data_IF_005903290718
#
_entry.id   IF_005903290718
#
_cell.length_a   1.000
_cell.length_b   1.000
_cell.length_c   1.000
_cell.angle_alpha   90.00
_cell.angle_beta   90.00
_cell.angle_gamma   90.00
#
_symmetry.space_group_name_H-M   'P 1'
#
loop_
_entity.id
_entity.type
_entity.pdbx_description
1 polymer ?
#
# COMPACT_ATOMS: atom_id res chain seq x y z
N UNK A 1 -35.52 24.74 -111.79
CA UNK A 1 -33.72 24.69 -110.41
C UNK A 1 -34.13 25.84 -109.51
N UNK A 2 -34.66 26.11 -108.29
CA UNK A 2 -34.09 27.23 -107.85
C UNK A 2 -33.41 27.28 -106.14
N UNK A 3 -32.39 27.89 -106.13
CA UNK A 3 -32.07 28.09 -104.71
C UNK A 3 -31.57 29.49 -104.34
N UNK A 4 -32.41 30.24 -103.32
CA UNK A 4 -31.89 30.88 -102.62
C UNK A 4 -31.62 30.44 -101.25
N UNK A 5 -30.59 31.41 -101.00
CA UNK A 5 -30.37 31.06 -99.55
C UNK A 5 -29.90 32.58 -98.45
N UNK A 6 -31.16 31.89 -97.58
CA UNK A 6 -31.58 33.07 -96.20
C UNK A 6 -30.52 32.74 -95.19
N UNK A 7 -30.08 33.63 -94.66
CA UNK A 7 -28.60 33.16 -93.38
C UNK A 7 -29.73 33.61 -92.06
N UNK A 8 -29.65 32.87 -91.37
CA UNK A 8 -30.59 33.21 -90.07
C UNK A 8 -29.56 33.59 -89.28
N UNK A 9 -29.04 34.52 -88.18
CA UNK A 9 -28.21 35.12 -87.10
C UNK A 9 -28.35 34.34 -85.56
N UNK A 10 -27.50 34.00 -85.55
CA UNK A 10 -27.19 33.24 -84.18
C UNK A 10 -27.15 33.91 -82.83
N UNK A 11 -28.34 33.46 -82.05
CA UNK A 11 -28.00 34.27 -80.40
C UNK A 11 -27.52 32.98 -79.68
N UNK A 12 -26.04 34.16 -79.14
CA UNK A 12 -25.17 33.07 -77.91
C UNK A 12 -25.72 33.18 -77.03
N UNK A 13 -26.01 32.22 -76.18
CA UNK A 13 -25.81 31.90 -75.08
C UNK A 13 -24.73 30.96 -74.34
N UNK A 14 -24.71 31.78 -73.08
CA UNK A 14 -23.20 31.68 -72.44
C UNK A 14 -23.78 30.75 -71.36
N UNK A 15 -23.09 29.39 -72.00
CA UNK A 15 -23.34 28.15 -70.92
C UNK A 15 -22.06 28.42 -69.55
N UNK A 16 -22.02 27.76 -68.93
CA UNK A 16 -21.00 28.17 -67.40
C UNK A 16 -20.71 26.59 -67.70
N UNK A 17 -19.19 26.64 -67.90
CA UNK A 17 -18.41 25.85 -67.75
C UNK A 17 -18.29 24.50 -66.76
N UNK A 18 -19.04 24.33 -65.98
CA UNK A 18 -18.97 22.66 -64.72
C UNK A 18 -19.12 21.40 -65.40
N UNK A 19 -18.33 21.24 -64.64
CA UNK A 19 -18.17 19.51 -65.38
C UNK A 19 -19.12 18.97 -64.83
N UNK A 20 -20.13 17.84 -64.79
CA UNK A 20 -20.81 16.96 -64.40
C UNK A 20 -20.78 15.32 -65.02
N UNK A 21 -20.13 14.48 -64.17
CA UNK A 21 -20.07 13.11 -64.58
C UNK A 21 -21.14 12.39 -64.19
N UNK A 22 -21.35 11.18 -64.92
CA UNK A 22 -22.95 11.17 -64.42
C UNK A 22 -24.48 11.69 -63.48
N UNK A 23 -24.10 13.09 -63.77
CA UNK A 23 -25.74 14.31 -63.54
C UNK A 23 -25.47 15.07 -64.68
N UNK A 24 -26.71 15.62 -64.76
CA UNK A 24 -26.86 16.60 -65.82
C UNK A 24 -27.32 18.07 -64.87
N UNK A 25 -27.43 18.38 -63.71
CA UNK A 25 -27.53 19.08 -62.40
C UNK A 25 -26.46 18.84 -61.88
N UNK A 26 -24.86 19.28 -62.04
CA UNK A 26 -23.97 19.52 -61.42
C UNK A 26 -24.37 20.12 -60.03
N UNK A 27 -23.77 20.16 -58.58
CA UNK A 27 -23.83 21.16 -57.79
C UNK A 27 -23.24 22.48 -57.87
N UNK A 28 -24.22 23.61 -58.03
CA UNK A 28 -23.87 24.56 -58.11
C UNK A 28 -22.71 25.05 -57.41
N UNK A 29 -22.54 24.50 -56.53
CA UNK A 29 -20.89 24.89 -55.23
C UNK A 29 -19.39 23.96 -56.08
N UNK A 30 -19.95 22.98 -56.91
CA UNK A 30 -18.89 22.44 -57.54
C UNK A 30 -18.65 22.22 -58.95
N UNK A 31 -17.02 22.54 -58.88
CA UNK A 31 -16.61 22.79 -60.25
C UNK A 31 -16.86 21.63 -61.53
N UNK A 32 -16.45 20.41 -60.65
CA UNK A 32 -16.64 19.38 -60.87
C UNK A 32 -17.57 18.27 -59.92
N UNK A 33 -18.87 17.67 -60.38
CA UNK A 33 -19.66 16.66 -60.07
C UNK A 33 -19.59 15.32 -60.45
N UNK A 34 -19.77 14.54 -59.66
CA UNK A 34 -19.53 12.90 -60.07
C UNK A 34 -20.86 12.40 -59.19
N UNK A 35 -21.79 11.38 -59.86
CA UNK A 35 -22.61 11.02 -59.16
C UNK A 35 -22.77 9.81 -60.13
N UNK A 36 -22.68 8.54 -59.36
CA UNK A 36 -22.95 6.81 -59.75
C UNK A 36 -23.52 6.42 -59.09
N UNK A 37 -24.69 5.48 -58.88
CA UNK A 37 -24.93 4.68 -58.15
C UNK A 37 -23.50 3.33 -57.79
N UNK A 38 -23.11 2.86 -58.12
CA UNK A 38 -22.00 1.95 -57.98
C UNK A 38 -20.83 2.15 -58.77
N UNK A 39 -20.19 3.10 -59.24
CA UNK A 39 -18.81 3.23 -59.53
C UNK A 39 -17.97 4.49 -58.66
N UNK A 40 -17.05 4.44 -58.76
CA UNK A 40 -16.18 5.45 -57.69
C UNK A 40 -14.81 6.16 -58.75
N UNK A 41 -14.34 6.95 -58.17
CA UNK A 41 -13.43 6.91 -58.75
C UNK A 41 -11.93 6.81 -58.18
N UNK A 42 -11.14 6.71 -59.77
CA UNK A 42 -9.95 6.17 -59.42
C UNK A 42 -8.72 6.98 -59.64
N UNK A 43 -8.33 7.44 -58.92
CA UNK A 43 -7.32 8.85 -58.73
C UNK A 43 -5.73 8.33 -59.13
N UNK A 44 -5.48 9.13 -59.15
CA UNK A 44 -3.85 8.95 -60.24
C UNK A 44 -3.08 7.64 -59.25
N UNK A 45 -2.29 6.79 -59.89
CA UNK A 45 -1.96 6.13 -58.71
C UNK A 45 -0.52 6.08 -58.92
N UNK A 46 0.73 6.45 -57.66
CA UNK A 46 1.66 7.05 -57.89
C UNK A 46 2.93 6.34 -56.85
N UNK A 47 4.04 6.21 -56.94
CA UNK A 47 4.70 5.79 -56.15
C UNK A 47 5.08 6.57 -55.42
N UNK A 48 5.04 7.22 -54.23
CA UNK A 48 5.93 8.47 -53.74
C UNK A 48 6.83 7.83 -53.03
N UNK A 49 7.97 8.20 -53.64
CA UNK A 49 9.12 7.63 -52.32
C UNK A 49 9.89 8.88 -51.45
N UNK A 50 9.13 9.70 -51.00
CA UNK A 50 9.64 10.72 -50.19
C UNK A 50 8.62 11.64 -49.93
N UNK A 51 7.58 11.27 -48.76
CA UNK A 51 6.90 12.86 -48.05
C UNK A 51 6.79 14.14 -48.45
N UNK A 52 8.54 14.77 -47.87
CA UNK A 52 8.82 15.83 -48.01
C UNK A 52 9.14 16.34 -49.50
N UNK A 53 8.69 15.78 -50.57
CA UNK A 53 9.08 15.82 -51.72
C UNK A 53 7.67 16.67 -52.51
N UNK A 54 8.79 18.08 -53.02
CA UNK A 54 7.46 19.16 -53.70
C UNK A 54 6.79 18.85 -54.72
N UNK A 55 7.11 17.49 -55.22
CA UNK A 55 6.41 16.92 -56.55
C UNK A 55 6.38 15.91 -56.59
N UNK A 56 5.29 15.17 -57.91
CA UNK A 56 5.45 13.80 -58.30
C UNK A 56 6.62 13.47 -58.57
N UNK A 57 7.31 14.39 -59.44
CA UNK A 57 8.47 14.46 -60.32
C UNK A 57 9.69 15.22 -59.78
N UNK A 58 10.69 15.18 -60.61
CA UNK A 58 11.86 16.55 -60.31
C UNK A 58 11.46 17.47 -61.17
N UNK A 59 10.94 17.41 -62.35
CA UNK A 59 10.08 18.59 -63.16
C UNK A 59 9.04 19.70 -62.86
N UNK A 60 8.20 19.18 -61.91
CA UNK A 60 6.73 19.55 -61.97
C UNK A 60 6.41 19.60 -60.02
N UNK A 61 6.25 20.64 -59.39
CA UNK A 61 5.49 21.47 -58.29
C UNK A 61 4.37 20.37 -57.90
N UNK A 62 4.31 19.62 -57.26
CA UNK A 62 2.65 19.37 -56.92
C UNK A 62 2.07 20.86 -56.02
N UNK A 63 0.89 21.45 -56.70
CA UNK A 63 0.13 22.14 -55.95
C UNK A 63 -0.64 21.80 -54.82
N UNK A 64 -0.93 22.82 -53.94
CA UNK A 64 -1.70 22.31 -52.56
C UNK A 64 -3.02 21.79 -52.83
N UNK A 65 -3.34 20.70 -51.83
CA UNK A 65 -4.29 20.08 -52.22
C UNK A 65 -4.61 18.83 -53.08
N UNK A 66 -3.07 18.90 -54.02
CA UNK A 66 -2.89 17.72 -54.97
C UNK A 66 -3.38 16.61 -54.60
N UNK A 67 -4.20 15.31 -54.82
CA UNK A 67 -4.74 13.96 -54.00
C UNK A 67 -4.51 12.92 -55.23
N UNK A 68 -3.19 11.46 -54.54
CA UNK A 68 -3.17 10.58 -55.31
C UNK A 68 -3.22 9.97 -54.42
N UNK A 69 -3.11 8.62 -55.21
CA UNK A 69 -3.22 7.31 -54.09
C UNK A 69 -1.82 7.11 -54.61
N UNK A 70 -1.10 6.41 -53.36
CA UNK A 70 0.28 5.92 -52.98
C UNK A 70 0.17 4.49 -53.27
N UNK A 71 0.70 3.74 -54.19
CA UNK A 71 0.63 2.27 -54.15
C UNK A 71 2.03 1.50 -53.37
N UNK A 72 2.45 1.77 -52.67
CA UNK A 72 3.65 0.96 -52.00
C UNK A 72 3.28 1.43 -50.57
N UNK A 73 4.01 0.41 -49.56
CA UNK A 73 4.54 0.64 -48.14
C UNK A 73 5.43 1.28 -47.76
N UNK A 74 6.17 1.93 -48.59
CA UNK A 74 7.61 2.75 -48.24
C UNK A 74 7.27 3.56 -47.19
N UNK A 75 6.22 4.47 -47.23
CA UNK A 75 5.91 6.06 -46.43
C UNK A 75 5.14 5.54 -45.02
N UNK A 76 5.37 6.36 -44.55
CA UNK A 76 5.00 6.47 -43.18
C UNK A 76 3.26 6.20 -42.86
N UNK A 77 2.18 5.61 -42.84
CA UNK A 77 0.91 5.63 -43.29
C UNK A 77 0.70 4.56 -44.83
N UNK A 78 2.00 3.96 -44.93
CA UNK A 78 1.35 3.12 -46.07
C UNK A 78 1.13 2.98 -47.41
N UNK A 79 0.37 2.40 -48.06
CA UNK A 79 -0.23 2.88 -49.52
C UNK A 79 -1.52 3.28 -48.63
N UNK A 80 -2.02 4.31 -49.37
CA UNK A 80 -3.72 4.80 -49.31
C UNK A 80 -4.00 6.24 -50.35
N UNK A 81 -4.73 7.14 -49.52
CA UNK A 81 -5.06 8.68 -50.44
C UNK A 81 -4.05 8.93 -49.54
N UNK A 82 -3.51 10.04 -50.46
CA UNK A 82 -2.16 11.27 -50.07
C UNK A 82 -2.90 12.27 -50.76
N UNK A 83 -2.84 13.81 -49.87
CA UNK A 83 -2.82 15.25 -50.30
C UNK A 83 -1.75 15.32 -50.26
N UNK A 84 -1.25 16.37 -50.72
CA UNK A 84 -0.08 17.52 -50.36
C UNK A 84 -0.51 18.60 -49.98
N UNK A 85 -0.04 19.05 -49.14
CA UNK A 85 -0.03 20.08 -48.15
C UNK A 85 0.39 21.73 -48.36
N UNK A 86 1.04 21.69 -49.21
CA UNK A 86 2.22 23.20 -49.51
C UNK A 86 3.21 22.37 -48.98
N UNK A 87 3.46 21.88 -48.24
CA UNK A 87 5.05 21.57 -47.38
C UNK A 87 5.22 19.75 -47.98
N UNK A 88 4.49 19.17 -47.40
CA UNK A 88 4.41 17.56 -47.73
C UNK A 88 3.08 16.55 -48.23
N UNK A 89 3.44 15.37 -48.48
CA UNK A 89 2.29 14.85 -48.75
C UNK A 89 1.93 13.65 -47.53
N UNK A 90 0.82 14.18 -47.48
CA UNK A 90 -0.39 13.20 -45.81
C UNK A 90 -0.94 12.14 -46.46
N UNK A 91 -0.93 11.67 -45.80
CA UNK A 91 -1.98 10.20 -45.88
C UNK A 91 -2.83 10.45 -45.27
N UNK A 92 -4.28 10.42 -45.62
CA UNK A 92 -5.50 10.71 -45.63
C UNK A 92 -6.33 9.55 -44.92
N UNK A 93 -5.91 8.21 -45.01
CA UNK A 93 -5.25 6.77 -44.41
C UNK A 93 -4.89 6.63 -43.56
N UNK A 94 -5.03 6.71 -42.50
CA UNK A 94 -3.70 5.31 -41.31
C UNK A 94 -4.25 4.35 -41.60
N UNK A 95 -3.78 3.55 -42.44
CA UNK A 95 -3.58 1.89 -42.25
C UNK A 95 -2.45 1.35 -41.67
N UNK A 96 -2.08 1.68 -40.15
CA UNK A 96 -1.21 0.47 -39.32
C UNK A 96 -1.58 -0.49 -39.10
N UNK A 97 -1.21 -1.94 -38.63
CA UNK A 97 -2.12 -2.69 -37.62
C UNK A 97 -2.38 -1.73 -36.28
N UNK A 98 -3.28 -1.95 -35.91
CA UNK A 98 -3.74 -1.26 -34.48
C UNK A 98 -3.17 -1.82 -33.48
N UNK A 99 -2.47 -3.02 -33.42
CA UNK A 99 -1.61 -3.03 -32.64
C UNK A 99 -0.50 -2.69 -31.48
N UNK A 100 0.01 -1.58 -32.70
CA UNK A 100 1.68 -0.56 -32.46
C UNK A 100 1.29 0.11 -31.87
N UNK A 101 -0.04 1.09 -31.32
CA UNK A 101 0.35 2.45 -31.08
C UNK A 101 -0.74 2.55 -29.75
N UNK A 102 -0.60 3.37 -28.74
CA UNK A 102 -1.77 3.49 -27.90
C UNK A 102 -2.89 3.96 -28.15
N UNK A 103 -3.72 2.93 -28.20
CA UNK A 103 -5.30 2.64 -28.88
C UNK A 103 -6.23 3.29 -27.77
N UNK A 104 -6.96 4.16 -28.31
CA UNK A 104 -7.92 4.35 -27.34
C UNK A 104 -9.29 3.37 -27.99
N UNK A 105 -9.59 2.69 -26.86
CA UNK A 105 -11.07 1.68 -27.17
C UNK A 105 -12.16 2.42 -26.81
N UNK A 106 -13.23 1.97 -26.68
CA UNK A 106 -14.61 2.32 -25.60
C UNK A 106 -14.24 1.66 -24.27
N UNK A 107 -13.17 0.92 -24.19
CA UNK A 107 -12.68 0.13 -23.08
C UNK A 107 -11.56 1.23 -22.15
N UNK A 108 -11.17 2.06 -22.62
CA UNK A 108 -9.95 2.94 -22.37
C UNK A 108 -8.50 2.51 -23.26
N UNK A 109 -7.41 3.37 -23.07
CA UNK A 109 -5.94 3.49 -23.34
C UNK A 109 -5.30 1.74 -23.40
N UNK A 110 -5.21 1.56 -24.33
CA UNK A 110 -4.07 -0.02 -24.48
C UNK A 110 -3.07 0.11 -25.08
N UNK A 111 -2.19 -0.53 -24.96
CA UNK A 111 -1.22 -1.29 -25.88
C UNK A 111 -0.64 -2.16 -26.59
N UNK A 112 -1.31 -2.62 -27.81
CA UNK A 112 -1.66 -3.88 -28.35
C UNK A 112 -0.58 -5.41 -28.54
N UNK A 113 0.41 -4.50 -28.25
CA UNK A 113 1.67 -5.76 -28.62
C UNK A 113 3.21 -4.95 -27.72
N UNK A 114 3.67 -5.54 -26.53
CA UNK A 114 5.00 -5.39 -26.45
C UNK A 114 4.99 -4.49 -25.02
N UNK A 115 6.27 -4.03 -24.23
CA UNK A 115 6.34 -4.00 -22.76
C UNK A 115 6.02 -1.88 -22.97
N UNK A 116 4.90 -1.64 -21.67
CA UNK A 116 4.65 -0.24 -21.76
C UNK A 116 5.60 0.62 -20.60
N UNK A 117 6.38 1.45 -20.95
CA UNK A 117 7.41 2.17 -19.73
C UNK A 117 6.46 3.32 -19.26
N UNK A 118 6.41 3.53 -17.96
CA UNK A 118 6.15 4.81 -17.94
C UNK A 118 6.85 5.56 -17.00
N UNK A 119 8.00 6.05 -17.51
CA UNK A 119 9.15 7.17 -16.77
C UNK A 119 9.67 7.92 -18.01
N UNK A 120 10.70 8.46 -18.19
CA UNK A 120 11.66 9.46 -19.08
C UNK A 120 12.95 7.94 -19.83
N UNK A 121 13.69 7.71 -18.51
CA UNK A 121 14.55 6.71 -19.08
C UNK A 121 14.69 5.73 -18.01
N UNK A 122 15.41 4.66 -17.82
CA UNK A 122 15.55 3.71 -16.75
C UNK A 122 16.58 4.51 -15.21
N UNK A 123 17.08 5.68 -15.56
CA UNK A 123 17.28 6.52 -14.57
C UNK A 123 16.70 7.50 -13.59
N UNK A 124 15.79 7.97 -14.40
CA UNK A 124 14.79 9.02 -13.72
C UNK A 124 13.63 8.19 -12.78
N UNK A 125 13.40 8.85 -11.52
CA UNK A 125 12.77 8.65 -10.40
C UNK A 125 11.49 9.67 -10.42
N UNK A 126 10.83 9.05 -11.37
CA UNK A 126 9.78 9.50 -11.79
C UNK A 126 8.31 9.12 -11.19
N UNK A 127 7.40 9.32 -10.47
CA UNK A 127 5.73 8.98 -9.84
C UNK A 127 5.14 8.75 -10.77
N UNK A 128 4.35 7.57 -10.36
CA UNK A 128 3.34 7.27 -11.25
C UNK A 128 2.15 7.38 -10.53
N UNK A 129 1.22 8.11 -10.66
CA UNK A 129 0.00 8.52 -9.93
C UNK A 129 -1.23 8.39 -10.98
N UNK A 130 -2.00 6.93 -10.59
CA UNK A 130 -2.85 6.29 -10.77
C UNK A 130 -4.05 7.30 -10.26
N UNK A 131 -4.89 7.07 -10.79
CA UNK A 131 -6.06 7.81 -10.50
C UNK A 131 -7.28 6.90 -9.27
N UNK A 132 -6.60 5.64 -9.22
CA UNK A 132 -7.37 4.85 -8.39
C UNK A 132 -7.44 3.70 -7.97
N UNK A 133 -6.99 2.52 -8.40
CA UNK A 133 -6.23 1.07 -7.91
C UNK A 133 -5.60 0.54 -8.99
N UNK A 134 -4.60 -0.23 -8.85
CA UNK A 134 -4.16 -1.44 -9.58
C UNK A 134 -5.09 -2.65 -9.77
N UNK A 135 -5.14 -3.15 -11.07
CA UNK A 135 -6.44 -4.10 -10.91
C UNK A 135 -5.34 -4.94 -11.85
N UNK A 136 -5.64 -6.52 -11.75
CA UNK A 136 -5.68 -7.70 -12.46
C UNK A 136 -6.02 -7.29 -13.85
N UNK A 137 -6.21 -7.73 -14.47
CA UNK A 137 -6.84 -7.50 -15.93
C UNK A 137 -7.28 -9.00 -16.48
N UNK A 138 -6.56 -10.14 -16.33
CA UNK A 138 -6.28 -11.13 -16.58
C UNK A 138 -7.13 -12.03 -15.68
N UNK A 139 -6.45 -12.14 -14.15
CA UNK A 139 -7.30 -13.00 -13.08
C UNK A 139 -7.86 -12.50 -11.92
N UNK A 140 -8.54 -12.87 -11.27
CA UNK A 140 -8.96 -11.67 -10.03
C UNK A 140 -8.00 -12.25 -8.58
N UNK A 141 -6.87 -13.12 -8.79
CA UNK A 141 -6.34 -14.10 -7.54
C UNK A 141 -4.87 -13.06 -6.78
N UNK A 142 -4.14 -11.97 -7.45
CA UNK A 142 -3.27 -11.46 -6.91
C UNK A 142 -2.85 -9.51 -6.88
N UNK A 143 -4.18 -8.75 -6.43
CA UNK A 143 -3.96 -7.35 -6.30
C UNK A 143 -4.60 -6.95 -5.27
N UNK A 144 -4.24 -5.81 -5.04
CA UNK A 144 -4.85 -5.24 -4.13
C UNK A 144 -6.27 -4.36 -4.72
N UNK A 145 -6.97 -5.44 -4.63
CA UNK A 145 -8.49 -5.82 -4.68
C UNK A 145 -9.11 -5.36 -3.51
N UNK A 146 -10.15 -4.30 -3.98
CA UNK A 146 -10.50 -4.01 -3.26
C UNK A 146 -12.41 -4.65 -2.44
N UNK A 147 -12.43 -4.81 -3.66
CA UNK A 147 -13.53 -6.00 -3.27
C UNK A 147 -13.52 -7.65 -2.59
N UNK A 148 -11.95 -7.77 -2.44
CA UNK A 148 -11.94 -9.15 -1.92
C UNK A 148 -10.67 -9.23 -1.15
N UNK A 149 -9.92 -10.11 -0.50
CA UNK A 149 -8.67 -10.47 0.12
C UNK A 149 -7.29 -10.17 -0.94
N UNK A 150 -6.44 -9.08 -0.81
CA UNK A 150 -5.31 -8.91 -1.74
C UNK A 150 -4.33 -9.61 -1.35
N UNK A 151 -3.92 -11.13 -2.15
CA UNK A 151 -2.24 -11.76 -2.03
C UNK A 151 -1.63 -10.62 -2.10
N UNK A 152 -0.84 -10.76 -1.65
CA UNK A 152 0.71 -9.91 -1.68
C UNK A 152 1.81 -10.96 -1.07
N UNK A 153 3.01 -10.78 -1.71
CA UNK A 153 4.13 -11.89 -1.22
C UNK A 153 4.96 -11.23 -0.46
N UNK A 154 5.09 -10.09 -0.46
CA UNK A 154 6.04 -9.34 0.70
C UNK A 154 5.62 -7.93 0.91
N UNK A 155 4.81 -7.57 1.91
CA UNK A 155 5.22 -5.91 2.24
C UNK A 155 6.27 -5.46 3.00
N UNK A 156 6.57 -4.41 2.60
CA UNK A 156 7.96 -3.36 3.44
C UNK A 156 7.28 -2.26 3.44
N UNK A 157 7.30 -1.90 5.18
CA UNK A 157 6.74 -0.68 5.64
C UNK A 157 7.85 0.24 6.15
N UNK A 158 7.77 1.36 5.62
CA UNK A 158 8.83 2.51 6.61
C UNK A 158 8.87 2.09 7.73
N UNK A 159 10.12 2.02 8.42
CA UNK A 159 9.99 2.65 10.13
C UNK A 159 8.71 3.24 10.51
N UNK A 160 8.33 3.37 11.94
CA UNK A 160 7.29 4.17 12.10
C UNK A 160 7.40 4.75 13.66
N UNK A 161 6.64 4.72 13.74
CA UNK A 161 6.25 5.87 15.87
C UNK A 161 5.11 5.33 16.50
N UNK A 162 4.98 5.41 17.91
CA UNK A 162 3.75 5.77 18.71
C UNK A 162 2.57 6.75 17.75
N UNK A 163 2.97 7.58 17.09
CA UNK A 163 2.05 8.96 16.63
C UNK A 163 2.16 8.52 15.32
N UNK A 164 2.94 7.77 14.79
CA UNK A 164 2.82 7.70 12.62
C UNK A 164 3.42 6.34 12.91
N UNK A 165 1.97 5.15 12.81
CA UNK A 165 2.37 4.06 12.70
C UNK A 165 2.71 3.41 11.15
N UNK A 166 3.01 2.22 10.66
CA UNK A 166 3.43 2.02 9.60
C UNK A 166 2.30 1.29 8.73
N UNK A 167 1.56 0.61 9.53
CA UNK A 167 0.05 0.28 9.05
C UNK A 167 -1.08 0.20 9.68
N UNK A 168 -1.91 1.29 9.52
CA UNK A 168 -3.17 1.60 10.19
C UNK A 168 -4.37 1.93 9.81
N UNK A 169 -5.44 1.64 10.19
CA UNK A 169 -6.56 1.81 9.58
C UNK A 169 -7.64 2.94 9.59
N UNK A 170 -7.92 3.57 10.91
CA UNK A 170 -8.77 5.06 10.99
C UNK A 170 -7.48 6.79 11.29
N UNK A 171 -6.75 6.25 12.20
CA UNK A 171 -5.90 6.92 12.53
C UNK A 171 -4.59 6.54 12.82
N UNK A 172 -3.49 7.61 12.46
CA UNK A 172 -1.93 6.86 12.12
C UNK A 172 -1.43 6.76 13.91
N UNK A 173 -1.91 7.18 14.55
CA UNK A 173 -1.72 6.68 16.33
C UNK A 173 -1.90 5.36 16.35
N UNK A 174 -2.74 4.73 15.61
CA UNK A 174 -3.35 3.41 16.01
C UNK A 174 -2.87 2.35 15.19
N UNK A 175 -1.61 1.17 14.92
CA UNK A 175 -1.75 0.71 14.28
C UNK A 175 -0.08 0.03 14.44
N UNK A 176 0.03 -1.17 13.72
CA UNK A 176 1.43 -1.76 13.85
C UNK A 176 2.68 -0.69 12.77
N UNK A 177 4.00 -0.48 13.86
CA UNK A 177 5.33 -0.32 13.07
C UNK A 177 6.09 -0.69 13.60
N UNK A 178 7.13 -0.60 12.71
CA UNK A 178 8.92 -1.05 13.18
C UNK A 178 9.79 0.24 13.92
N UNK A 179 9.69 0.05 15.39
CA UNK A 179 10.19 1.50 16.62
C UNK A 179 11.61 1.31 15.68
N UNK A 180 12.43 0.05 15.48
CA UNK A 180 13.65 -0.24 15.40
C UNK A 180 13.95 -1.56 14.58
N UNK A 181 15.45 -1.85 14.47
CA UNK A 181 15.23 -2.91 12.95
C UNK A 181 15.30 -4.29 14.08
N UNK A 182 14.62 -5.05 13.41
CA UNK A 182 13.64 -6.14 14.34
C UNK A 182 12.66 -6.02 15.47
N UNK A 183 12.68 -4.84 15.63
CA UNK A 183 11.53 -4.66 16.87
C UNK A 183 9.95 -4.80 16.03
N UNK A 184 9.64 -4.59 16.62
CA UNK A 184 7.91 -4.62 15.55
C UNK A 184 6.56 -4.20 17.62
N UNK A 185 6.51 -3.08 17.15
CA UNK A 185 5.38 -1.99 17.92
C UNK A 185 4.02 -1.85 17.80
N UNK A 186 2.83 -2.19 18.21
CA UNK A 186 1.14 -1.81 18.39
C UNK A 186 1.31 -0.52 19.01
N UNK A 187 0.91 0.38 18.58
CA UNK A 187 0.29 1.70 19.08
C UNK A 187 -1.38 1.73 19.07
N UNK A 188 -1.98 2.57 20.26
CA UNK A 188 -3.36 2.69 20.24
C UNK A 188 -3.07 3.76 20.83
N UNK A 189 -3.76 4.51 20.47
CA UNK A 189 -4.50 6.47 20.81
C UNK A 189 -2.50 6.96 20.80
N UNK A 190 -1.51 6.85 20.09
CA UNK A 190 -0.29 7.47 20.47
C UNK A 190 0.70 6.33 21.44
N UNK A 191 0.21 5.61 22.02
CA UNK A 191 0.58 5.25 23.30
C UNK A 191 0.92 3.59 23.12
N UNK A 192 1.90 3.04 23.40
CA UNK A 192 2.75 1.56 23.06
C UNK A 192 1.99 0.44 23.89
N UNK A 193 1.07 -0.39 23.20
CA UNK A 193 0.54 -1.20 23.87
C UNK A 193 1.32 -2.05 23.71
N UNK A 194 1.86 -2.80 22.50
CA UNK A 194 2.51 -3.85 22.33
C UNK A 194 3.56 -3.96 22.26
N UNK A 195 5.09 -4.51 22.49
CA UNK A 195 6.38 -4.52 21.86
C UNK A 195 6.91 -6.02 21.70
N UNK A 196 7.55 -6.07 20.47
CA UNK A 196 8.36 -7.32 20.25
C UNK A 196 9.52 -6.68 20.03
N UNK A 197 10.92 -6.80 21.11
CA UNK A 197 11.91 -6.07 21.07
C UNK A 197 12.83 -6.96 19.82
N UNK A 198 13.89 -6.30 19.37
CA UNK A 198 14.80 -7.23 18.38
C UNK A 198 15.41 -8.77 19.11
N UNK A 199 15.15 -8.91 20.49
CA UNK A 199 16.35 -10.24 21.27
C UNK A 199 14.82 -11.09 21.15
N UNK A 200 13.45 -10.64 20.91
CA UNK A 200 12.25 -11.70 20.81
C UNK A 200 11.41 -12.04 22.10
N UNK A 201 11.74 -10.51 23.28
CA UNK A 201 10.81 -10.25 24.45
C UNK A 201 9.63 -9.62 23.96
N UNK A 202 8.76 -10.02 24.11
CA UNK A 202 7.50 -9.45 24.49
C UNK A 202 7.00 -8.81 25.81
N UNK A 203 7.08 -7.74 25.59
CA UNK A 203 6.23 -6.32 26.27
C UNK A 203 4.83 -6.02 25.87
N UNK A 204 4.15 -6.02 27.53
CA UNK A 204 2.86 -4.99 27.10
C UNK A 204 3.06 -3.62 27.92
N UNK A 205 2.81 -2.50 27.46
CA UNK A 205 2.44 -1.24 27.86
C UNK A 205 4.33 -1.10 28.31
N UNK A 206 4.96 -1.71 28.27
CA UNK A 206 6.55 -1.30 28.41
C UNK A 206 7.56 -1.48 27.00
N UNK A 207 8.22 -0.95 26.82
CA UNK A 207 9.44 -0.48 25.87
C UNK A 207 11.12 -1.24 26.01
N UNK A 208 10.81 -1.72 27.56
CA UNK A 208 11.95 -2.16 27.70
C UNK A 208 11.63 -3.84 28.51
N UNK A 209 11.15 -4.42 27.76
CA UNK A 209 10.47 -6.21 28.33
C UNK A 209 12.01 -6.75 29.36
N UNK A 210 12.10 -6.73 30.55
CA UNK A 210 13.20 -7.34 31.12
C UNK A 210 13.17 -9.10 31.34
N UNK A 211 11.80 -9.77 30.67
CA UNK A 211 11.58 -10.97 30.88
C UNK A 211 11.24 -11.65 28.94
N UNK A 212 10.83 -12.59 28.62
CA UNK A 212 10.20 -13.37 27.80
C UNK A 212 9.15 -12.65 27.00
N UNK A 213 7.93 -12.63 28.35
CA UNK A 213 6.97 -11.56 28.52
C UNK A 213 7.09 -10.79 29.60
N UNK A 214 6.84 -9.68 29.95
CA UNK A 214 6.83 -8.40 30.37
C UNK A 214 5.99 -7.89 30.90
N UNK A 215 4.72 -7.52 31.52
CA UNK A 215 3.62 -6.94 31.67
C UNK A 215 3.90 -5.37 32.66
N UNK A 216 3.58 -4.16 31.83
CA UNK A 216 3.62 -3.12 32.70
C UNK A 216 2.21 -3.14 32.94
N UNK A 217 1.34 -3.64 33.89
CA UNK A 217 0.19 -3.30 34.00
C UNK A 217 -0.50 -5.15 34.92
N UNK A 218 -2.15 -5.11 34.84
CA UNK A 218 -2.37 -6.29 35.34
C UNK A 218 -2.43 -7.54 34.00
N UNK A 219 -2.58 -8.51 35.09
CA UNK A 219 -3.14 -9.78 34.31
C UNK A 219 -3.89 -10.79 34.76
N UNK A 220 -5.03 -10.85 33.96
CA UNK A 220 -6.35 -11.70 33.92
C UNK A 220 -6.19 -13.46 33.30
N UNK A 221 -5.78 -13.96 34.17
CA UNK A 221 -5.87 -15.94 33.73
C UNK A 221 -6.99 -16.78 33.54
N UNK A 222 -8.06 -16.94 32.70
CA UNK A 222 -8.62 -17.66 32.64
C UNK A 222 -9.90 -16.79 32.54
N UNK A 223 -11.38 -17.51 32.19
CA UNK A 223 -12.38 -16.40 31.98
C UNK A 223 -12.90 -15.69 33.57
N UNK A 224 -13.04 -16.54 34.69
CA UNK A 224 -13.20 -16.32 35.81
C UNK A 224 -11.84 -15.97 36.56
N UNK A 225 -10.95 -15.90 35.91
CA UNK A 225 -9.68 -15.27 37.21
C UNK A 225 -9.50 -13.69 37.22
N UNK A 226 -9.34 -13.90 38.60
CA UNK A 226 -9.49 -12.49 39.18
C UNK A 226 -8.22 -11.81 38.32
N UNK A 227 -8.39 -10.19 38.13
CA UNK A 227 -7.37 -9.34 37.26
C UNK A 227 -6.08 -9.33 38.60
N UNK A 228 -5.12 -9.49 38.17
CA UNK A 228 -3.62 -9.09 39.20
C UNK A 228 -3.14 -7.97 38.49
N UNK A 229 -2.63 -6.86 39.50
CA UNK A 229 -1.94 -5.69 39.18
C UNK A 229 -0.68 -6.26 39.41
N UNK A 230 -0.37 -6.88 40.33
CA UNK A 230 1.11 -7.25 40.29
C UNK A 230 1.46 -8.92 41.05
N UNK A 231 2.60 -9.35 40.67
CA UNK A 231 3.16 -10.52 41.23
C UNK A 231 4.51 -10.34 41.55
N UNK A 232 4.78 -9.96 43.32
CA UNK A 232 6.26 -9.66 43.37
C UNK A 232 6.94 -10.89 44.18
N UNK A 233 8.35 -11.42 44.11
CA UNK A 233 8.64 -11.83 45.07
C UNK A 233 10.02 -11.60 45.19
N UNK A 234 10.01 -11.41 46.85
CA UNK A 234 11.38 -10.85 47.46
C UNK A 234 12.10 -11.99 48.68
N UNK A 235 13.21 -11.88 48.84
CA UNK A 235 13.89 -12.25 49.58
C UNK A 235 14.40 -11.12 51.16
N UNK A 236 13.48 -11.70 52.37
CA UNK A 236 14.47 -11.20 53.49
C UNK A 236 15.28 -12.14 54.51
N UNK A 237 16.40 -11.57 54.70
CA UNK A 237 17.49 -12.23 55.69
C UNK A 237 16.99 -11.72 57.52
N UNK A 238 16.65 -12.45 58.08
CA UNK A 238 16.99 -12.06 59.82
C UNK A 238 17.85 -13.06 60.34
N UNK A 239 18.10 -12.36 61.37
CA UNK A 239 18.83 -13.16 62.48
C UNK A 239 17.79 -13.38 63.90
N UNK A 240 18.10 -14.59 63.87
CA UNK A 240 17.71 -15.34 65.08
C UNK A 240 17.63 -15.08 66.56
N UNK A 241 17.06 -13.88 67.34
CA UNK A 241 17.75 -13.04 68.58
C UNK A 241 18.67 -14.10 69.04
N UNK A 242 19.69 -13.90 69.83
CA UNK A 242 20.12 -14.40 71.08
C UNK A 242 19.32 -15.41 72.00
N UNK A 243 18.57 -14.75 73.04
CA UNK A 243 18.06 -14.56 74.04
C UNK A 243 16.73 -14.95 74.12
N UNK A 244 16.36 -15.13 72.44
CA UNK A 244 14.50 -15.61 72.15
C UNK A 244 13.80 -16.54 73.43
N UNK A 245 12.94 -16.47 74.30
CA UNK A 245 12.37 -16.96 75.42
C UNK A 245 11.25 -17.49 74.82
N UNK A 246 10.46 -17.37 73.97
CA UNK A 246 9.12 -18.38 73.52
C UNK A 246 9.72 -19.56 72.41
N UNK A 247 8.80 -20.09 72.36
CA UNK A 247 8.66 -20.93 71.03
C UNK A 247 8.58 -20.18 69.94
N UNK A 248 7.81 -19.23 69.68
CA UNK A 248 7.33 -18.57 68.39
C UNK A 248 7.97 -17.39 68.30
N UNK A 249 8.01 -16.78 67.40
CA UNK A 249 8.55 -15.07 66.72
C UNK A 249 7.45 -15.24 65.33
N UNK A 250 6.90 -13.45 65.71
CA UNK A 250 6.77 -13.11 64.29
C UNK A 250 7.47 -11.96 63.61
N UNK A 251 7.10 -12.30 62.98
CA UNK A 251 8.09 -11.06 61.45
C UNK A 251 6.55 -10.11 61.22
N UNK A 252 7.06 -8.77 61.43
CA UNK A 252 6.01 -8.02 60.41
C UNK A 252 6.78 -6.95 59.64
N UNK A 253 5.80 -6.60 58.90
CA UNK A 253 5.94 -5.44 57.90
C UNK A 253 5.09 -4.61 57.86
N UNK A 254 4.93 -3.80 58.66
CA UNK A 254 4.04 -2.36 58.79
C UNK A 254 3.52 -2.20 56.97
N UNK A 255 2.12 -1.39 57.37
CA UNK A 255 1.99 -0.87 56.07
C UNK A 255 2.90 0.01 55.76
N UNK A 256 3.52 1.02 56.63
CA UNK A 256 4.99 2.34 55.76
C UNK A 256 5.76 1.12 55.09
N UNK A 257 6.47 0.24 55.50
CA UNK A 257 7.12 -0.64 54.99
C UNK A 257 6.97 -1.22 53.46
N UNK A 258 5.89 -2.06 53.64
CA UNK A 258 4.75 -2.51 52.46
C UNK A 258 4.69 -1.45 51.52
N UNK A 259 4.26 0.04 51.61
CA UNK A 259 3.92 0.65 50.90
C UNK A 259 5.44 1.36 50.44
N UNK A 260 6.49 1.51 51.14
CA UNK A 260 7.80 1.14 50.68
C UNK A 260 8.16 0.46 49.34
N UNK A 261 7.65 -0.48 49.84
CA UNK A 261 8.07 -1.59 48.42
C UNK A 261 6.59 -1.95 47.12
N UNK A 262 6.23 -0.65 47.36
CA UNK A 262 4.58 -0.81 46.28
C UNK A 262 3.60 -1.83 46.66
N UNK A 263 3.64 -2.21 47.90
CA UNK A 263 2.49 -3.65 47.90
C UNK A 263 1.67 -2.42 48.82
N UNK A 264 0.06 -2.99 48.27
CA UNK A 264 -1.20 -2.38 49.16
C UNK A 264 -1.73 -3.45 49.87
N UNK A 265 -2.19 -3.04 51.17
CA UNK A 265 -2.53 -3.32 52.12
C UNK A 265 -3.95 -4.70 51.71
N UNK A 266 -4.36 -4.49 50.18
CA UNK A 266 -5.08 -5.37 49.91
C UNK A 266 -4.56 -6.80 49.21
N UNK A 267 -3.06 -7.11 49.31
CA UNK A 267 -2.27 -7.72 48.87
C UNK A 267 -2.54 -9.10 49.27
N UNK A 268 -2.83 -10.49 48.69
CA UNK A 268 -2.01 -11.68 49.04
C UNK A 268 -0.53 -11.79 49.29
N UNK A 269 -0.11 -12.08 50.14
CA UNK A 269 1.36 -12.56 50.20
C UNK A 269 1.56 -13.94 51.55
N UNK A 270 2.20 -14.88 51.00
CA UNK A 270 2.58 -16.43 51.61
C UNK A 270 4.59 -15.84 51.33
N UNK A 271 4.71 -16.23 52.69
CA UNK A 271 5.97 -16.33 53.18
C UNK A 271 5.99 -17.60 53.08
N UNK A 272 7.39 -17.59 52.94
CA UNK A 272 7.98 -19.48 52.98
C UNK A 272 9.31 -19.63 53.51
N UNK A 273 10.07 -20.03 54.86
CA UNK A 273 10.83 -20.13 55.16
C UNK A 273 12.14 -21.19 53.89
N UNK A 274 13.08 -20.37 53.69
CA UNK A 274 14.25 -20.89 52.76
C UNK A 274 15.34 -21.31 53.62
N UNK A 275 16.06 -22.18 53.21
CA UNK A 275 17.83 -23.25 53.50
C UNK A 275 17.10 -24.08 54.32
N UNK A 276 18.39 -24.82 55.43
CA UNK A 276 18.08 -25.59 56.24
C UNK A 276 17.41 -25.52 57.35
N UNK A 277 17.12 -24.23 57.50
CA UNK A 277 16.15 -24.15 58.54
C UNK A 277 14.44 -24.40 58.65
N UNK A 278 13.99 -24.66 57.29
CA UNK A 278 12.86 -24.88 56.74
C UNK A 278 12.40 -26.36 57.58
N UNK A 279 13.48 -27.23 57.92
CA UNK A 279 13.39 -28.48 58.50
C UNK A 279 13.11 -27.82 59.89
N UNK A 280 13.64 -27.36 60.55
CA UNK A 280 13.27 -27.14 61.92
C UNK A 280 12.11 -26.02 62.62
N UNK A 281 11.67 -25.44 61.69
CA UNK A 281 10.79 -23.84 62.13
C UNK A 281 9.80 -24.58 60.72
N UNK A 282 8.35 -23.87 61.23
CA UNK A 282 7.45 -24.23 60.56
C UNK A 282 6.45 -22.68 60.72
N UNK A 283 5.86 -22.57 59.49
CA UNK A 283 5.28 -21.27 59.70
C UNK A 283 3.78 -21.80 60.95
N UNK A 284 3.38 -21.07 61.55
CA UNK A 284 2.56 -21.39 62.37
C UNK A 284 1.38 -19.89 61.81
N UNK A 285 1.42 -18.90 61.82
CA UNK A 285 0.22 -18.56 61.17
C UNK A 285 0.89 -16.94 60.34
N UNK A 286 0.09 -16.58 59.19
CA UNK A 286 0.45 -15.30 58.78
C UNK A 286 -0.52 -15.03 57.55
N UNK A 287 -0.59 -13.40 57.71
CA UNK A 287 -1.83 -12.68 57.23
C UNK A 287 -1.16 -11.19 57.02
N UNK A 288 -2.45 -10.86 56.17
CA UNK A 288 -2.62 -9.30 56.50
C UNK A 288 -4.07 -8.33 56.67
N UNK A 289 -3.79 -7.37 57.53
CA UNK A 289 -4.41 -6.77 58.68
C UNK A 289 -4.58 -5.44 58.33
N UNK A 290 -5.08 -4.51 59.27
CA UNK A 290 -5.07 -2.81 59.08
C UNK A 290 -3.37 -2.90 59.59
N UNK A 291 -2.64 -3.28 60.05
CA UNK A 291 -1.70 -2.90 60.36
C UNK A 291 -0.49 -3.03 59.51
N UNK A 292 -0.53 -4.49 58.53
CA UNK A 292 0.27 -4.50 57.92
C UNK A 292 0.57 -5.99 57.97
N UNK A 293 1.22 -7.12 57.38
CA UNK A 293 1.64 -8.43 56.90
C UNK A 293 2.18 -8.83 58.05
N UNK A 294 2.25 -9.98 58.81
CA UNK A 294 2.58 -10.76 59.93
C UNK A 294 2.89 -12.30 59.34
N UNK A 295 3.58 -12.89 59.78
CA UNK A 295 4.26 -14.19 59.66
C UNK A 295 5.06 -14.16 60.91
N UNK A 296 4.25 -15.77 61.77
CA UNK A 296 4.95 -16.06 63.08
C UNK A 296 5.27 -17.43 62.67
N UNK A 297 6.43 -17.79 63.11
CA UNK A 297 7.20 -18.43 63.21
C UNK A 297 6.57 -19.22 64.36
N UNK A 298 6.96 -21.14 64.18
CA UNK A 298 7.36 -21.73 65.25
C UNK A 298 8.17 -22.94 65.21
N UNK A 299 8.45 -23.31 66.52
CA UNK A 299 9.96 -24.53 66.85
C UNK A 299 11.40 -23.18 66.92
N UNK A 300 10.88 -21.95 67.32
CA UNK A 300 11.90 -21.07 67.28
C UNK A 300 12.81 -21.88 69.38
N UNK A 301 14.12 -21.93 69.10
CA UNK A 301 14.35 -22.52 70.27
C UNK A 301 16.00 -21.94 70.64
N UNK A 302 16.85 -22.18 71.96
CA UNK A 302 17.95 -21.16 71.70
C UNK A 302 19.04 -21.94 71.40
N UNK A 303 19.38 -22.95 70.24
CA UNK A 303 19.94 -23.34 69.23
C UNK A 303 20.37 -23.25 68.13
N UNK A 304 19.42 -22.19 67.99
CA UNK A 304 18.82 -21.35 67.04
C UNK A 304 18.95 -20.02 66.63
N UNK A 305 19.60 -20.01 67.72
CA UNK A 305 20.23 -18.33 68.42
C UNK A 305 21.40 -17.43 67.54
N UNK A 306 21.59 -16.47 67.01
CA UNK A 306 22.21 -16.11 66.01
C UNK A 306 22.47 -16.65 64.38
N UNK A 307 21.58 -17.76 64.12
CA UNK A 307 21.51 -18.09 62.95
C UNK A 307 21.04 -17.54 62.08
N UNK A 308 21.32 -17.20 60.47
CA UNK A 308 20.57 -16.70 59.47
C UNK A 308 19.95 -17.35 58.96
N UNK A 309 18.19 -16.28 59.01
CA UNK A 309 16.76 -17.05 58.62
C UNK A 309 17.13 -16.47 57.20
N UNK A 310 16.57 -17.16 56.32
CA UNK A 310 15.93 -16.75 54.81
C UNK A 310 14.39 -16.79 54.43
N UNK A 311 13.76 -15.33 54.76
CA UNK A 311 12.48 -16.00 54.47
C UNK A 311 12.19 -15.23 52.77
N UNK A 312 11.26 -15.90 51.75
CA UNK A 312 11.04 -15.83 50.94
C UNK A 312 9.60 -15.42 50.59
N UNK A 313 9.03 -14.52 49.72
CA UNK A 313 7.73 -13.89 50.10
C UNK A 313 7.41 -13.95 48.40
N UNK A 314 6.23 -14.24 48.15
CA UNK A 314 4.73 -13.93 46.87
C UNK A 314 4.41 -13.06 46.96
N UNK A 315 3.95 -11.87 46.90
CA UNK A 315 2.90 -10.97 46.43
C UNK A 315 2.08 -11.33 45.58
N UNK A 316 0.92 -11.43 45.23
CA UNK A 316 0.21 -11.06 44.76
C UNK A 316 -1.36 -9.81 44.89
N UNK A 317 -1.64 -8.97 44.00
CA UNK A 317 -2.75 -7.67 44.15
C UNK A 317 -3.02 -7.56 42.66
#
# INVERSE_FOLDING_TARGET
MFVVLLLYPCFIQVLWAQVGIGTIHPDPSAILDISSPNQGVLLPRVELKDQSKWGLNSLHQAPDGLVVYHTVDSLFGGRGLYVFDGVSWRGLAYNRSEQEQWQWTNSGVHYGAGGVYIGANAATNNDLWLSRRLIDWDNSNYYVDPAAGSVLNEIKLDPGSTTDTSLYWDRPDTGFFAPTTGAIGLSVSGNLRWFLSSEGRFGISTTEPQADLDVSGSIKLGAQGSVIQGVKRFGQMHIIPPDWPQDSWTIEMDSETLAAMNIPLSAYIQGQIRGTLSRELRVLSQGMDEQGYFLTLTGINPNLAGQALELDFLVVY
#
